data_IF_794378700270
#
_entry.id   IF_794378700270
#
_cell.length_a   1.000
_cell.length_b   1.000
_cell.length_c   1.000
_cell.angle_alpha   90.00
_cell.angle_beta   90.00
_cell.angle_gamma   90.00
#
_symmetry.space_group_name_H-M   'P 1'
#
loop_
_entity.id
_entity.type
_entity.pdbx_description
1 polymer ?
#
# COMPACT_ATOMS: atom_id res chain seq x y z
N UNK A 1 -12.62 -19.27 -14.44
CA UNK A 1 -13.49 -18.51 -14.12
C UNK A 1 -14.90 -19.32 -13.46
N UNK A 2 -15.07 -19.03 -11.93
CA UNK A 2 -15.88 -20.12 -11.21
C UNK A 2 -17.56 -19.72 -12.17
N UNK A 3 -18.21 -21.47 -11.87
CA UNK A 3 -19.44 -20.74 -12.25
C UNK A 3 -20.23 -20.55 -11.00
N UNK A 4 -21.39 -20.09 -11.81
CA UNK A 4 -22.91 -19.86 -10.97
C UNK A 4 -22.10 -18.98 -9.45
N UNK A 5 -22.08 -17.72 -10.41
CA UNK A 5 -21.40 -16.64 -9.08
C UNK A 5 -21.88 -15.36 -9.25
N UNK A 6 -22.82 -15.22 -10.13
CA UNK A 6 -23.66 -14.20 -10.21
C UNK A 6 -24.21 -12.96 -9.78
N UNK A 7 -24.68 -13.63 -7.87
CA UNK A 7 -25.45 -13.43 -6.79
C UNK A 7 -23.62 -12.61 -6.05
N UNK A 8 -22.60 -13.35 -6.67
CA UNK A 8 -21.42 -12.17 -5.71
C UNK A 8 -21.59 -10.53 -5.95
N UNK A 9 -22.45 -10.18 -7.60
CA UNK A 9 -22.49 -8.82 -8.20
C UNK A 9 -23.43 -8.24 -6.90
N UNK A 10 -24.38 -9.05 -6.90
CA UNK A 10 -25.51 -9.01 -6.11
C UNK A 10 -25.31 -8.08 -4.62
N UNK A 11 -24.27 -9.10 -4.30
CA UNK A 11 -23.55 -8.99 -3.28
C UNK A 11 -22.67 -7.99 -3.14
N UNK A 12 -22.31 -7.50 -3.93
CA UNK A 12 -21.14 -6.25 -4.06
C UNK A 12 -22.51 -5.13 -4.23
N UNK A 13 -23.42 -4.90 -4.96
CA UNK A 13 -24.24 -3.96 -5.00
C UNK A 13 -25.48 -4.13 -3.40
N UNK A 14 -25.26 -4.83 -2.56
CA UNK A 14 -26.04 -4.52 -1.23
C UNK A 14 -24.94 -4.01 -0.51
N UNK A 15 -23.69 -4.79 -0.54
CA UNK A 15 -22.44 -4.30 0.66
C UNK A 15 -22.37 -2.46 0.34
N UNK A 16 -22.26 -1.99 -1.17
CA UNK A 16 -22.22 -0.71 -1.12
C UNK A 16 -23.34 0.15 -0.82
N UNK A 17 -24.38 -0.24 -1.07
CA UNK A 17 -25.66 -0.20 -0.33
C UNK A 17 -25.75 0.00 0.67
N UNK A 18 -25.66 -0.66 1.87
CA UNK A 18 -25.95 -0.42 3.24
C UNK A 18 -24.55 -0.36 4.02
N UNK A 19 -23.07 -0.49 3.66
CA UNK A 19 -21.92 -0.06 4.35
C UNK A 19 -22.11 1.29 4.85
N UNK A 20 -21.62 1.78 5.40
CA UNK A 20 -21.15 2.97 5.79
C UNK A 20 -20.53 3.88 4.32
N UNK A 21 -21.10 4.93 4.23
CA UNK A 21 -20.89 6.06 2.98
C UNK A 21 -19.77 6.86 2.80
N UNK A 22 -18.83 6.23 2.43
CA UNK A 22 -17.55 6.46 1.65
C UNK A 22 -17.38 7.49 0.75
N UNK A 23 -18.89 7.38 -0.16
CA UNK A 23 -18.56 8.26 -1.50
C UNK A 23 -18.89 9.94 -1.18
N UNK A 24 -19.72 9.99 -0.54
CA UNK A 24 -19.23 11.27 0.49
C UNK A 24 -19.34 12.03 1.53
N UNK A 25 -19.15 10.73 2.37
CA UNK A 25 -18.78 11.21 3.64
C UNK A 25 -17.07 10.98 4.30
N UNK A 26 -16.96 11.21 5.66
CA UNK A 26 -15.70 10.04 6.03
C UNK A 26 -16.79 9.60 7.25
N UNK A 27 -16.82 8.28 7.45
CA UNK A 27 -17.77 7.87 8.44
C UNK A 27 -17.19 7.67 9.59
N UNK A 28 -15.61 7.53 9.34
CA UNK A 28 -14.55 7.52 10.84
C UNK A 28 -13.68 7.95 10.61
N UNK A 29 -12.51 8.61 11.91
CA UNK A 29 -11.32 9.02 11.60
C UNK A 29 -10.53 8.07 12.18
N UNK A 30 -10.99 6.92 12.79
CA UNK A 30 -10.04 5.53 13.53
C UNK A 30 -9.26 5.16 12.44
N UNK A 31 -7.78 5.34 12.75
CA UNK A 31 -6.65 5.15 11.82
C UNK A 31 -7.40 3.78 10.26
N UNK A 32 -7.52 2.76 11.45
CA UNK A 32 -7.22 1.25 10.74
C UNK A 32 -8.77 1.23 10.16
N UNK A 33 -9.93 0.92 10.36
CA UNK A 33 -11.27 1.38 9.70
C UNK A 33 -11.26 2.34 8.69
N UNK A 34 -10.39 3.61 8.81
CA UNK A 34 -10.12 4.72 7.58
C UNK A 34 -9.71 4.12 6.88
N UNK A 35 -8.31 3.60 6.91
CA UNK A 35 -7.54 2.81 5.63
C UNK A 35 -8.46 1.70 4.95
N UNK A 36 -9.35 0.64 5.46
CA UNK A 36 -10.01 -0.14 5.50
C UNK A 36 -10.80 0.13 4.19
N UNK A 37 -11.66 1.01 4.70
CA UNK A 37 -12.69 1.60 4.03
C UNK A 37 -12.66 2.92 2.96
N UNK A 38 -11.52 3.85 3.08
CA UNK A 38 -11.58 4.51 2.02
C UNK A 38 -11.78 4.33 0.67
N UNK A 39 -11.26 2.94 0.75
CA UNK A 39 -11.27 2.46 -0.88
C UNK A 39 -12.10 1.67 -1.56
N UNK A 40 -13.39 1.57 -0.93
CA UNK A 40 -14.34 1.42 -1.19
C UNK A 40 -15.05 1.73 -2.36
N UNK A 41 -15.31 2.86 -2.44
CA UNK A 41 -15.80 3.64 -3.69
C UNK A 41 -15.35 2.93 -5.14
N UNK A 42 -14.07 3.40 -4.87
CA UNK A 42 -13.51 2.39 -5.97
C UNK A 42 -12.80 1.09 -6.48
N UNK A 43 -13.35 0.06 -5.49
CA UNK A 43 -13.72 -1.10 -5.83
C UNK A 43 -14.95 -1.66 -6.18
N UNK A 44 -16.15 -0.34 -6.12
CA UNK A 44 -16.92 -0.75 -6.08
C UNK A 44 -17.44 -0.11 -7.60
N UNK A 45 -16.24 0.86 -7.94
CA UNK A 45 -16.51 1.34 -9.34
C UNK A 45 -16.33 0.18 -10.44
N UNK A 46 -15.66 -1.05 -10.26
CA UNK A 46 -15.20 -2.17 -10.83
C UNK A 46 -16.70 -2.78 -11.53
N UNK A 47 -17.89 -3.60 -10.79
CA UNK A 47 -19.10 -3.36 -10.71
C UNK A 47 -20.46 -2.70 -11.00
N UNK A 48 -20.17 -1.26 -10.63
CA UNK A 48 -20.83 -0.06 -11.26
C UNK A 48 -21.10 0.13 -12.62
N UNK A 49 -22.68 0.27 -12.60
CA UNK A 49 -23.40 -0.66 -14.04
C UNK A 49 -24.82 1.27 -14.20
N UNK A 50 -24.44 1.45 -14.77
CA UNK A 50 -23.61 2.34 -15.33
C UNK A 50 -22.27 2.82 -14.69
N UNK A 51 -21.17 3.06 -15.67
CA UNK A 51 -19.95 3.07 -15.37
C UNK A 51 -20.49 4.71 -14.66
N UNK A 52 -19.62 4.99 -13.21
CA UNK A 52 -19.68 6.11 -12.69
C UNK A 52 -17.91 6.58 -12.22
N UNK A 53 -17.49 7.72 -12.58
CA UNK A 53 -16.17 8.23 -12.42
C UNK A 53 -15.95 8.81 -11.19
N UNK A 54 -17.18 9.37 -10.53
CA UNK A 54 -17.16 9.45 -9.03
C UNK A 54 -16.96 8.70 -8.03
N UNK A 55 -17.04 7.65 -8.03
CA UNK A 55 -16.77 6.78 -7.23
C UNK A 55 -15.38 6.60 -6.97
N UNK A 56 -14.34 6.53 -8.15
CA UNK A 56 -13.21 6.36 -8.01
C UNK A 56 -12.41 7.80 -7.42
N UNK A 57 -13.40 8.92 -8.04
CA UNK A 57 -12.42 10.13 -7.68
C UNK A 57 -12.83 10.12 -5.60
N UNK A 58 -14.06 10.16 -5.35
CA UNK A 58 -14.30 9.96 -4.02
C UNK A 58 -13.72 8.88 -3.28
N UNK A 59 -12.70 8.13 -3.62
CA UNK A 59 -11.39 7.27 -2.89
C UNK A 59 -10.47 7.98 -2.91
N UNK A 60 -10.22 8.99 -3.99
CA UNK A 60 -8.90 9.80 -3.96
C UNK A 60 -9.26 10.77 -3.01
N UNK A 61 -10.58 11.93 -2.66
CA UNK A 61 -11.13 12.78 -2.05
C UNK A 61 -10.81 12.06 -0.69
N UNK A 62 -11.60 11.16 -0.44
CA UNK A 62 -11.49 11.27 0.99
C UNK A 62 -9.92 10.65 1.60
N UNK A 63 -8.88 10.14 0.82
CA UNK A 63 -7.61 9.78 1.28
C UNK A 63 -6.81 11.51 1.17
N UNK A 64 -7.30 12.59 0.55
CA UNK A 64 -6.73 13.42 0.33
C UNK A 64 -7.40 14.61 1.14
N UNK A 65 -8.15 14.41 1.91
CA UNK A 65 -8.81 15.16 2.84
C UNK A 65 -8.49 14.48 4.05
N UNK A 66 -7.77 13.55 4.47
CA UNK A 66 -7.46 12.68 5.64
C UNK A 66 -5.80 12.99 5.50
N UNK A 67 -5.02 13.36 4.40
CA UNK A 67 -4.04 13.51 4.16
C UNK A 67 -3.34 14.98 4.43
N UNK A 68 -4.13 15.73 3.93
CA UNK A 68 -3.90 17.20 4.04
C UNK A 68 -4.62 17.74 5.23
N UNK A 69 -5.22 17.51 6.23
CA UNK A 69 -5.05 17.58 7.50
C UNK A 69 -4.62 16.92 8.42
N UNK A 70 -3.81 15.59 8.41
CA UNK A 70 -3.35 14.96 9.25
C UNK A 70 -1.85 14.26 8.88
N UNK A 71 -1.92 14.42 7.73
CA UNK A 71 -0.47 13.68 6.77
C UNK A 71 0.62 14.55 6.94
N UNK A 72 0.93 15.49 7.44
CA UNK A 72 2.46 16.43 7.62
C UNK A 72 3.69 15.08 7.75
N UNK A 73 3.30 14.13 8.01
CA UNK A 73 4.37 13.46 8.38
C UNK A 73 5.17 12.58 7.50
N UNK A 74 6.21 13.16 7.38
CA UNK A 74 7.53 12.54 5.98
C UNK A 74 7.67 11.24 5.55
N UNK A 75 7.20 10.39 7.32
CA UNK A 75 7.46 8.78 6.75
C UNK A 75 6.12 8.19 6.06
N UNK A 76 5.30 8.94 5.70
CA UNK A 76 3.83 8.38 4.85
C UNK A 76 2.71 8.70 5.48
N UNK A 77 2.72 8.40 7.01
CA UNK A 77 2.15 7.87 8.05
C UNK A 77 0.87 9.06 8.54
N UNK A 78 -0.02 8.90 9.01
CA UNK A 78 -0.80 10.29 9.42
C UNK A 78 -0.61 10.64 11.18
N UNK A 79 -1.21 11.72 11.31
CA UNK A 79 -1.37 12.16 13.21
C UNK A 79 -2.50 11.47 13.49
N UNK A 80 -2.63 10.21 13.95
CA UNK A 80 -3.92 9.42 13.63
C UNK A 80 -4.05 9.07 14.96
N UNK A 81 -3.24 9.06 16.25
CA UNK A 81 -3.14 7.96 16.99
C UNK A 81 -3.57 6.54 16.98
N UNK A 82 -4.99 6.65 17.74
CA UNK A 82 -5.94 5.61 17.43
C UNK A 82 -7.03 5.91 16.18
N UNK A 83 -7.51 6.76 16.69
CA UNK A 83 -8.31 8.33 15.65
C UNK A 83 -7.87 9.44 15.85
N UNK A 84 -7.67 9.83 14.73
CA UNK A 84 -7.27 11.80 13.93
C UNK A 84 -8.37 12.29 15.13
N UNK A 85 -7.49 13.03 15.85
CA UNK A 85 -8.35 14.42 16.17
C UNK A 85 -8.07 15.82 16.38
N UNK A 86 -9.25 16.26 15.56
CA UNK A 86 -8.86 17.40 15.74
C UNK A 86 -8.10 18.67 16.48
N UNK A 87 -6.73 19.48 15.73
CA UNK A 87 -6.23 20.65 16.30
C UNK A 87 -4.72 19.54 17.09
N UNK A 88 -5.01 18.18 16.64
CA UNK A 88 -3.86 17.18 16.90
C UNK A 88 -3.24 16.66 15.61
N UNK A 89 -2.33 17.38 14.93
CA UNK A 89 -1.44 17.44 13.95
C UNK A 89 -0.28 17.51 13.87
N UNK A 90 0.23 17.72 15.15
CA UNK A 90 1.82 18.01 15.32
C UNK A 90 2.54 16.65 15.98
N UNK A 91 3.75 16.17 15.89
CA UNK A 91 4.44 15.12 15.30
C UNK A 91 4.65 14.73 16.80
N UNK A 92 3.85 14.44 17.69
CA UNK A 92 4.09 13.66 18.99
C UNK A 92 2.49 12.86 18.40
N UNK A 93 2.05 13.16 17.93
CA UNK A 93 0.67 12.47 17.19
C UNK A 93 1.38 11.11 16.22
N UNK A 94 1.14 10.08 16.90
CA UNK A 94 1.51 8.68 16.16
C UNK A 94 0.64 8.35 15.19
N UNK A 95 0.49 6.90 14.39
CA UNK A 95 -0.11 6.07 13.96
C UNK A 95 0.01 4.57 14.29
N UNK A 96 -1.40 4.02 14.31
CA UNK A 96 -0.97 2.65 14.96
C UNK A 96 -0.65 1.55 14.27
N UNK A 97 0.10 0.69 14.43
CA UNK A 97 0.86 -0.03 13.48
C UNK A 97 -0.31 -1.33 12.61
N UNK A 98 -1.50 -1.49 12.94
CA UNK A 98 -2.21 -2.04 12.36
C UNK A 98 -2.35 -0.45 11.02
N UNK A 99 -2.52 0.47 11.77
CA UNK A 99 -2.69 1.92 10.54
C UNK A 99 -2.05 1.66 9.31
N UNK A 100 -0.61 1.53 9.94
CA UNK A 100 0.29 1.12 8.78
C UNK A 100 -0.21 0.25 7.90
N UNK A 101 0.01 -1.05 8.36
CA UNK A 101 -0.44 -2.25 7.35
C UNK A 101 -1.35 -2.36 6.47
N UNK A 102 -2.73 -1.28 6.96
CA UNK A 102 -3.93 -1.52 6.64
C UNK A 102 -4.00 -0.43 5.19
N UNK A 103 -2.75 0.47 5.62
CA UNK A 103 -2.84 2.00 4.37
C UNK A 103 -1.96 1.00 3.32
N UNK A 104 -0.93 0.26 3.55
CA UNK A 104 0.05 -0.52 2.38
C UNK A 104 -1.00 -0.97 1.84
N UNK A 105 -1.97 -1.89 2.73
CA UNK A 105 -2.73 -2.74 1.56
C UNK A 105 -3.51 -2.75 0.93
N UNK A 106 -4.47 -1.21 1.23
CA UNK A 106 -5.22 -0.59 0.75
C UNK A 106 -4.58 -0.08 -0.97
N UNK A 107 -3.13 0.31 -0.36
CA UNK A 107 -2.67 1.29 -1.72
C UNK A 107 -1.88 0.60 -2.79
N UNK A 108 -1.85 -0.93 -2.39
CA UNK A 108 -1.75 -2.25 -3.30
C UNK A 108 -2.92 -2.40 -3.65
N UNK A 109 -3.89 -2.59 -3.05
CA UNK A 109 -5.59 -2.93 -3.72
C UNK A 109 -6.28 -1.91 -4.87
N UNK A 110 -5.67 -0.96 -4.16
CA UNK A 110 -5.72 0.87 -5.21
C UNK A 110 -4.92 0.80 -6.33
N UNK A 111 -4.00 0.32 -6.73
CA UNK A 111 -3.04 0.54 -7.33
C UNK A 111 -3.75 -0.51 -8.75
N UNK A 112 -4.18 -1.61 -7.82
CA UNK A 112 -4.60 -2.68 -9.20
C UNK A 112 -6.06 -2.36 -9.87
N UNK A 113 -6.99 -1.63 -8.98
CA UNK A 113 -7.87 -1.02 -9.22
C UNK A 113 -7.87 0.27 -10.31
N UNK A 114 -6.94 1.03 -10.06
CA UNK A 114 -6.80 2.66 -10.52
C UNK A 114 -5.57 2.03 -11.91
N UNK A 115 -4.38 1.44 -11.64
CA UNK A 115 -3.05 1.71 -12.67
C UNK A 115 -2.42 2.73 -12.15
N UNK A 116 -2.96 3.74 -10.83
CA UNK A 116 -2.13 4.84 -10.89
C UNK A 116 -1.02 4.47 -9.78
N UNK A 117 0.15 5.04 -10.45
CA UNK A 117 1.56 5.13 -9.54
C UNK A 117 1.64 5.28 -8.17
N UNK A 118 0.72 6.71 -7.70
CA UNK A 118 0.44 7.83 -6.72
C UNK A 118 0.25 6.79 -5.64
N UNK A 119 -0.85 5.66 -5.73
CA UNK A 119 -0.90 4.38 -4.26
C UNK A 119 0.23 3.83 -4.02
N UNK A 120 1.22 2.98 -5.03
CA UNK A 120 1.94 2.43 -4.66
C UNK A 120 3.27 2.68 -4.30
N UNK A 121 3.72 4.61 -4.83
CA UNK A 121 4.56 5.17 -4.01
C UNK A 121 4.05 5.67 -2.57
N UNK A 122 2.83 5.88 -2.35
CA UNK A 122 2.60 5.88 -0.89
C UNK A 122 2.71 4.74 -0.14
N UNK A 123 2.59 3.81 -0.61
CA UNK A 123 2.66 2.39 0.33
C UNK A 123 4.78 2.24 0.45
N UNK A 124 5.54 2.32 -0.20
CA UNK A 124 6.76 2.69 -0.66
C UNK A 124 6.99 3.77 0.52
N UNK A 125 6.68 4.64 0.71
CA UNK A 125 6.84 5.98 1.63
C UNK A 125 6.87 5.12 2.56
N UNK A 126 5.34 4.34 3.36
CA UNK A 126 5.26 3.75 4.70
C UNK A 126 6.32 2.68 4.71
N UNK A 127 6.60 1.78 3.52
CA UNK A 127 6.69 0.75 4.12
C UNK A 127 8.40 0.87 4.29
N UNK A 128 9.38 1.97 3.28
CA UNK A 128 10.59 2.00 3.50
C UNK A 128 10.93 3.13 4.94
N UNK A 129 9.78 3.67 5.69
CA UNK A 129 9.97 4.85 6.90
C UNK A 129 9.07 4.26 7.99
N UNK A 130 7.92 4.72 7.93
CA UNK A 130 7.50 4.32 8.98
C UNK A 130 6.56 2.82 9.63
N UNK A 131 6.60 1.96 8.71
CA UNK A 131 6.34 -0.21 9.16
C UNK A 131 7.56 -0.02 9.82
N UNK A 132 8.60 -0.27 9.35
CA UNK A 132 10.33 -0.92 10.15
C UNK A 132 10.09 -0.33 11.37
N UNK A 133 10.06 1.23 11.56
CA UNK A 133 9.85 1.88 12.95
C UNK A 133 9.18 0.72 13.99
N UNK A 134 7.56 0.36 13.81
CA UNK A 134 6.84 0.18 14.67
C UNK A 134 7.06 -1.45 15.14
N UNK A 135 8.31 -1.90 14.60
CA UNK A 135 8.90 -3.33 14.98
C UNK A 135 10.21 -3.32 15.58
N UNK A 136 11.03 -4.86 15.92
CA UNK A 136 12.37 -4.55 16.61
C UNK A 136 12.64 -5.21 15.00
N UNK A 137 14.36 -4.28 14.97
CA UNK A 137 14.96 -4.84 13.59
C UNK A 137 15.64 -6.14 13.01
N UNK A 138 15.55 -7.24 14.55
CA UNK A 138 15.67 -8.60 13.97
C UNK A 138 15.07 -9.05 14.08
N UNK A 139 13.65 -9.88 14.26
CA UNK A 139 13.07 -10.75 13.90
C UNK A 139 11.33 -10.05 14.52
N UNK A 140 10.83 -9.01 14.68
CA UNK A 140 10.06 -7.99 14.78
C UNK A 140 8.93 -9.19 16.43
N UNK A 141 9.86 -9.38 17.35
CA UNK A 141 9.95 -9.70 18.51
C UNK A 141 8.86 -8.73 19.57
N UNK A 142 9.54 -7.69 19.48
CA UNK A 142 9.03 -5.94 19.61
C UNK A 142 8.13 -5.53 18.99
N UNK A 143 7.23 -5.10 19.39
CA UNK A 143 6.50 -3.78 18.63
C UNK A 143 5.87 -2.29 19.29
N UNK A 144 5.49 -1.37 18.55
CA UNK A 144 4.53 -0.31 19.61
C UNK A 144 3.35 -0.54 18.94
N UNK A 145 2.01 0.13 19.76
CA UNK A 145 1.37 0.27 19.30
C UNK A 145 0.80 1.18 18.44
N UNK A 146 1.97 2.43 19.15
CA UNK A 146 1.60 3.99 18.39
C UNK A 146 2.82 3.89 18.26
N UNK A 147 3.24 4.16 16.67
CA UNK A 147 4.61 5.06 15.94
C UNK A 147 4.59 6.46 16.06
N UNK A 148 4.93 7.63 17.00
CA UNK A 148 5.04 8.73 16.50
C UNK A 148 6.67 8.70 15.59
N UNK A 149 6.72 9.85 14.70
CA UNK A 149 7.60 10.63 13.79
C UNK A 149 9.12 11.09 15.20
N UNK A 150 8.51 11.72 15.90
CA UNK A 150 9.13 12.42 17.34
C UNK A 150 8.90 11.57 18.51
N UNK A 151 9.16 10.32 18.75
CA UNK A 151 9.17 9.16 20.23
C UNK A 151 10.22 9.40 20.66
N UNK A 152 10.06 10.27 21.87
CA UNK A 152 11.41 10.26 22.75
C UNK A 152 11.61 8.85 23.93
N UNK A 153 10.49 8.60 24.32
CA UNK A 153 10.18 8.16 25.52
C UNK A 153 9.21 7.14 25.27
N UNK A 154 9.76 5.64 25.32
CA UNK A 154 8.86 4.56 24.90
C UNK A 154 8.89 3.51 25.98
N UNK A 155 8.89 4.03 27.23
CA UNK A 155 8.66 3.45 28.35
C UNK A 155 7.35 2.79 28.88
N UNK A 156 7.34 1.68 29.38
CA UNK A 156 5.86 1.00 29.95
C UNK A 156 4.55 2.02 30.57
N UNK A 157 4.56 3.02 30.20
CA UNK A 157 4.17 4.08 31.30
C UNK A 157 2.77 4.69 30.15
N UNK A 158 1.50 4.55 30.81
CA UNK A 158 0.17 5.50 29.98
C UNK A 158 0.60 6.61 29.75
N UNK A 159 0.32 7.23 28.83
CA UNK A 159 0.35 8.84 28.04
C UNK A 159 -1.06 9.29 27.91
N UNK A 160 -1.18 10.54 28.85
CA UNK A 160 -3.01 11.01 28.98
C UNK A 160 -3.05 12.03 27.37
N UNK A 161 -1.87 11.50 26.63
CA UNK A 161 -2.01 13.02 25.52
C UNK A 161 -2.81 12.09 24.41
N UNK A 162 -2.61 10.98 24.25
CA UNK A 162 -3.40 10.53 23.45
C UNK A 162 -4.95 9.50 23.34
N UNK A 163 -5.49 9.99 22.40
CA UNK A 163 -6.94 9.39 22.53
C UNK A 163 -7.24 7.78 23.45
N UNK A 164 -6.72 7.10 23.42
CA UNK A 164 -6.65 5.85 24.19
C UNK A 164 -5.57 5.45 25.14
N UNK A 165 -5.66 6.16 26.38
CA UNK A 165 -4.66 5.79 27.27
C UNK A 165 -4.89 4.90 28.76
N UNK A 166 -5.52 4.04 27.93
CA UNK A 166 -5.98 2.48 28.99
C UNK A 166 -4.22 1.70 29.29
N UNK A 167 -3.59 1.79 27.72
CA UNK A 167 -2.64 0.99 28.58
C UNK A 167 -1.40 1.80 27.48
N UNK A 168 -0.04 1.40 27.76
CA UNK A 168 1.29 2.52 27.34
C UNK A 168 1.45 2.39 25.53
N UNK A 169 0.44 3.18 25.25
CA UNK A 169 0.28 3.13 24.20
C UNK A 169 1.89 3.55 23.15
N UNK A 170 2.81 3.82 23.63
CA UNK A 170 4.31 3.95 23.05
C UNK A 170 5.26 2.85 23.70
N UNK A 171 4.72 1.74 24.24
CA UNK A 171 5.65 1.02 24.80
C UNK A 171 6.55 0.12 24.08
N UNK A 172 7.56 0.04 23.85
CA UNK A 172 8.21 -0.89 22.89
C UNK A 172 8.44 -1.58 23.80
N UNK A 173 8.09 -2.98 23.58
CA UNK A 173 8.42 -4.25 24.75
C UNK A 173 7.86 -5.85 23.86
N UNK A 174 8.23 -6.61 23.76
CA UNK A 174 8.10 -7.71 22.98
C UNK A 174 6.94 -8.62 24.18
N UNK A 175 5.85 -9.51 23.74
CA UNK A 175 4.86 -10.21 24.53
C UNK A 175 3.58 -9.09 25.00
N UNK A 176 3.91 -8.45 24.47
CA UNK A 176 1.81 -7.54 24.60
C UNK A 176 0.82 -8.15 24.37
N UNK A 177 0.03 -7.62 25.88
CA UNK A 177 -0.99 -8.63 26.46
C UNK A 177 -2.18 -7.54 25.91
N UNK A 178 -1.93 -6.49 26.34
CA UNK A 178 -2.97 -5.59 26.61
C UNK A 178 -3.63 -5.07 25.06
N UNK A 179 -2.93 -5.06 24.15
CA UNK A 179 -3.55 -5.45 22.45
C UNK A 179 -2.83 -6.57 22.02
N UNK A 180 -3.67 -7.08 20.76
CA UNK A 180 -3.61 -7.95 20.02
C UNK A 180 -3.45 -7.92 18.52
N UNK A 181 -4.12 -6.76 17.99
CA UNK A 181 -4.62 -6.29 16.84
C UNK A 181 -3.06 -6.03 15.99
N UNK A 182 -2.45 -5.60 16.64
CA UNK A 182 -0.63 -5.12 16.01
C UNK A 182 -0.05 -6.29 16.14
N UNK A 183 -0.11 -7.10 16.79
CA UNK A 183 0.89 -8.00 16.70
C UNK A 183 0.53 -9.78 15.76
N UNK A 184 -0.85 -9.52 15.71
CA UNK A 184 -1.66 -10.61 14.29
C UNK A 184 -1.71 -9.87 13.38
N UNK A 185 -1.91 -8.55 12.91
CA UNK A 185 -1.57 -7.46 12.00
C UNK A 185 -0.45 -7.22 10.72
N UNK A 186 0.69 -6.39 11.78
CA UNK A 186 2.19 -6.41 11.20
C UNK A 186 2.62 -7.67 10.07
N UNK A 187 2.34 -8.48 10.41
CA UNK A 187 3.04 -10.15 9.52
C UNK A 187 2.13 -9.62 8.35
N UNK A 188 1.33 -9.16 7.97
CA UNK A 188 0.75 -9.01 6.58
C UNK A 188 1.56 -7.85 5.53
N UNK A 189 1.81 -7.27 6.44
CA UNK A 189 2.58 -5.84 5.65
C UNK A 189 3.88 -6.35 4.43
N UNK A 190 4.70 -6.57 5.10
CA UNK A 190 5.95 -7.73 3.85
C UNK A 190 5.58 -8.34 3.29
N UNK A 191 4.43 -9.13 3.41
CA UNK A 191 3.90 -10.51 2.57
C UNK A 191 3.59 -10.02 1.42
N UNK A 192 2.42 -8.74 1.85
CA UNK A 192 1.77 -8.01 0.69
C UNK A 192 2.70 -7.07 -0.40
N UNK A 193 3.43 -6.77 0.44
CA UNK A 193 4.73 -5.88 -0.55
C UNK A 193 5.34 -6.92 -1.35
N UNK A 194 5.86 -7.81 -0.83
CA UNK A 194 6.14 -8.74 -1.94
C UNK A 194 5.24 -9.24 -2.72
N UNK A 195 4.38 -9.85 -2.20
CA UNK A 195 3.03 -10.24 -3.53
C UNK A 195 2.87 -9.69 -4.45
N UNK A 196 2.76 -8.04 -4.35
CA UNK A 196 2.34 -6.92 -4.70
C UNK A 196 3.42 -6.23 -5.87
N UNK A 197 4.46 -6.88 -5.63
CA UNK A 197 5.60 -6.23 -6.52
C UNK A 197 5.33 -6.33 -8.04
N UNK A 198 4.70 -7.70 -8.29
CA UNK A 198 4.44 -8.09 -9.52
C UNK A 198 2.90 -7.94 -9.73
N UNK A 199 2.50 -7.41 -10.81
CA UNK A 199 1.13 -7.63 -11.46
C UNK A 199 0.92 -7.85 -12.49
N UNK A 200 0.17 -8.74 -12.97
CA UNK A 200 -0.42 -9.15 -14.53
C UNK A 200 -1.39 -7.90 -14.52
N UNK A 201 -0.98 -7.86 -15.97
CA UNK A 201 -1.82 -6.67 -16.72
C UNK A 201 -3.28 -7.18 -17.72
N UNK A 202 -4.26 -6.13 -17.94
CA UNK A 202 -5.31 -6.88 -18.38
C UNK A 202 -5.05 -6.94 -20.02
N UNK A 203 -4.42 -6.65 -20.44
CA UNK A 203 -3.28 -6.95 -22.03
C UNK A 203 -2.24 -7.97 -22.35
N UNK A 204 -2.28 -8.56 -21.29
CA UNK A 204 -1.61 -10.03 -21.23
C UNK A 204 -0.20 -9.54 -20.94
N UNK A 205 0.13 -7.87 -20.42
CA UNK A 205 1.35 -8.06 -19.79
C UNK A 205 1.83 -8.46 -18.48
N UNK A 206 2.79 -7.80 -17.96
CA UNK A 206 3.48 -7.52 -16.67
C UNK A 206 3.66 -5.99 -16.20
N UNK A 207 3.14 -5.75 -15.00
CA UNK A 207 4.22 -4.49 -13.89
C UNK A 207 5.50 -4.87 -12.89
N UNK A 208 5.78 -4.53 -13.25
CA UNK A 208 6.90 -4.50 -12.25
C UNK A 208 6.29 -2.80 -11.49
N UNK A 209 5.27 -3.84 -10.29
CA UNK A 209 4.87 -2.29 -9.37
C UNK A 209 5.95 -1.63 -7.98
N UNK A 210 6.67 -2.88 -7.62
CA UNK A 210 7.28 -2.33 -6.53
C UNK A 210 8.76 -3.02 -6.64
N UNK A 211 9.89 -2.84 -6.43
CA UNK A 211 10.82 -3.04 -6.42
C UNK A 211 11.73 -3.81 -5.04
N UNK A 212 11.89 -5.10 -5.86
CA UNK A 212 12.60 -5.82 -4.60
C UNK A 212 13.32 -6.98 -5.47
N UNK A 213 14.23 -7.74 -4.71
CA UNK A 213 15.15 -8.70 -5.12
C UNK A 213 14.22 -9.78 -4.94
N UNK A 214 13.76 -10.25 -6.28
CA UNK A 214 12.65 -11.20 -6.52
C UNK A 214 12.45 -12.41 -7.32
N UNK A 215 11.73 -13.69 -7.72
CA UNK A 215 11.22 -14.02 -9.07
C UNK A 215 10.04 -14.34 -9.06
N UNK A 216 9.24 -14.13 -10.60
CA UNK A 216 7.80 -14.23 -11.05
C UNK A 216 8.15 -15.18 -12.16
N UNK A 217 6.74 -15.92 -11.63
CA UNK A 217 6.79 -16.71 -13.26
C UNK A 217 5.27 -16.98 -13.54
N UNK A 218 4.95 -16.32 -14.63
CA UNK A 218 3.88 -16.08 -14.91
C UNK A 218 3.54 -15.80 -16.50
N UNK A 219 2.20 -15.98 -16.81
CA UNK A 219 1.64 -16.34 -18.60
C UNK A 219 1.83 -14.73 -18.88
N UNK A 220 2.20 -14.77 -20.37
CA UNK A 220 1.99 -13.67 -20.60
C UNK A 220 1.97 -13.79 -22.49
N UNK A 221 1.09 -12.84 -22.87
CA UNK A 221 0.67 -12.52 -24.15
C UNK A 221 -0.49 -13.28 -24.83
N UNK A 222 -1.07 -13.62 -25.95
CA UNK A 222 -2.53 -13.78 -26.43
C UNK A 222 -2.67 -15.11 -25.99
N UNK A 223 -4.05 -15.45 -26.21
CA UNK A 223 -4.71 -17.08 -26.03
C UNK A 223 -4.35 -17.55 -24.62
N UNK A 224 -3.64 -18.71 -24.83
CA UNK A 224 -3.23 -19.44 -23.60
C UNK A 224 -1.74 -18.78 -22.51
N UNK A 225 -1.49 -17.81 -23.42
CA UNK A 225 0.01 -17.59 -22.91
C UNK A 225 1.41 -18.01 -23.13
N UNK A 226 2.15 -17.82 -22.75
CA UNK A 226 3.39 -18.31 -22.75
C UNK A 226 4.01 -18.07 -21.09
N UNK A 227 4.42 -19.43 -21.02
CA UNK A 227 5.24 -19.15 -19.40
C UNK A 227 6.62 -19.18 -19.23
N UNK A 228 6.80 -17.29 -18.84
CA UNK A 228 7.99 -16.91 -18.66
C UNK A 228 8.33 -16.85 -17.35
N UNK A 229 9.48 -16.85 -16.95
CA UNK A 229 10.07 -15.76 -15.52
C UNK A 229 11.10 -15.46 -15.89
N UNK A 230 10.83 -13.90 -14.68
CA UNK A 230 11.21 -12.57 -14.87
C UNK A 230 12.46 -12.64 -13.54
N UNK A 231 13.66 -12.49 -13.92
CA UNK A 231 14.65 -12.85 -12.30
C UNK A 231 15.22 -10.82 -12.03
N UNK A 232 14.26 -10.19 -10.64
CA UNK A 232 14.86 -9.12 -10.74
C UNK A 232 16.20 -8.97 -9.61
N UNK A 233 17.05 -8.48 -10.17
CA UNK A 233 18.17 -8.25 -8.81
C UNK A 233 18.78 -7.07 -9.29
N UNK A 234 18.54 -6.17 -7.73
CA UNK A 234 18.34 -4.92 -6.87
C UNK A 234 19.20 -5.20 -5.23
N UNK A 235 19.50 -3.86 -5.38
CA UNK A 235 19.94 -3.93 -3.74
C UNK A 235 19.00 -2.56 -2.81
N UNK A 236 17.40 -2.91 -3.61
CA UNK A 236 16.94 -1.65 -3.77
C UNK A 236 16.54 -1.95 -2.01
N UNK A 237 16.66 -1.36 -1.36
CA UNK A 237 16.32 0.62 -1.66
C UNK A 237 17.28 1.09 -1.39
N UNK A 238 18.52 0.22 -1.16
CA UNK A 238 20.39 0.91 -1.04
C UNK A 238 20.96 1.68 -2.34
N UNK A 239 20.75 0.98 -3.35
CA UNK A 239 20.73 1.01 -4.43
C UNK A 239 19.82 1.14 -5.59
N UNK A 240 20.12 2.06 -7.01
CA UNK A 240 18.92 2.81 -7.58
C UNK A 240 18.71 2.08 -9.02
N UNK A 241 19.83 0.67 -9.03
CA UNK A 241 20.36 -0.41 -10.02
C UNK A 241 19.28 -1.45 -9.69
N UNK A 242 18.63 -1.52 -10.93
CA UNK A 242 17.30 -2.49 -10.95
C UNK A 242 17.66 -3.37 -12.58
N UNK A 243 18.39 -4.55 -12.63
CA UNK A 243 18.10 -5.83 -13.45
C UNK A 243 17.21 -6.19 -13.23
N UNK A 244 16.39 -6.69 -14.57
CA UNK A 244 15.79 -7.67 -14.96
C UNK A 244 16.26 -8.84 -16.03
N UNK A 245 16.25 -10.08 -15.71
CA UNK A 245 17.07 -11.08 -16.78
C UNK A 245 15.21 -11.71 -16.94
N UNK A 246 15.18 -11.82 -18.12
CA UNK A 246 13.94 -12.32 -18.65
C UNK A 246 14.10 -13.74 -19.74
N UNK A 247 13.46 -15.05 -18.91
CA UNK A 247 14.02 -16.11 -19.12
C UNK A 247 12.45 -16.76 -19.94
N UNK A 248 12.65 -16.62 -21.33
CA UNK A 248 11.62 -17.23 -22.61
C UNK A 248 11.85 -18.52 -23.09
N UNK A 249 11.06 -19.58 -23.03
CA UNK A 249 10.77 -20.48 -23.80
C UNK A 249 10.78 -20.69 -24.95
N UNK A 250 10.52 -19.86 -25.50
CA UNK A 250 10.03 -19.37 -26.82
C UNK A 250 9.67 -17.69 -27.19
N UNK A 251 9.57 -17.18 -28.48
CA UNK A 251 9.42 -16.11 -28.57
C UNK A 251 8.20 -15.73 -28.48
N UNK A 252 7.81 -14.55 -27.22
CA UNK A 252 6.49 -13.84 -27.11
C UNK A 252 6.46 -12.60 -27.18
N UNK A 253 5.19 -12.05 -27.63
CA UNK A 253 4.92 -10.45 -27.60
C UNK A 253 4.34 -10.36 -26.48
N UNK A 254 4.48 -9.20 -25.44
CA UNK A 254 3.54 -8.47 -24.46
C UNK A 254 4.32 -7.55 -24.01
N UNK A 255 3.33 -6.73 -23.26
CA UNK A 255 4.03 -5.57 -22.63
C UNK A 255 4.70 -5.64 -20.86
N UNK A 256 5.53 -5.29 -20.75
CA UNK A 256 6.17 -5.01 -19.35
C UNK A 256 6.38 -3.64 -19.03
N UNK A 257 5.51 -3.28 -18.25
CA UNK A 257 5.47 -1.82 -17.69
C UNK A 257 5.91 -1.54 -16.38
N UNK A 258 6.83 -0.60 -16.36
CA UNK A 258 8.08 -0.72 -14.99
C UNK A 258 7.45 0.66 -14.46
N UNK A 259 7.61 0.50 -13.10
CA UNK A 259 6.92 1.61 -12.41
C UNK A 259 8.07 2.73 -12.34
N UNK A 260 7.58 3.72 -12.77
CA UNK A 260 8.75 5.06 -12.50
C UNK A 260 8.46 5.66 -10.87
N UNK A 261 9.01 5.39 -10.15
CA UNK A 261 8.67 6.20 -8.78
C UNK A 261 8.17 7.90 -8.84
N UNK A 262 7.45 8.22 -8.71
CA UNK A 262 7.20 9.78 -8.63
C UNK A 262 8.10 11.09 -7.85
N UNK A 263 8.67 10.28 -6.56
CA UNK A 263 9.55 10.85 -6.28
C UNK A 263 11.58 10.65 -7.13
N UNK A 264 11.27 9.77 -8.09
CA UNK A 264 12.69 10.03 -8.81
C UNK A 264 12.45 11.25 -9.90
N UNK A 265 13.59 12.72 -9.14
CA UNK A 265 13.74 13.36 -9.80
C UNK A 265 15.16 13.72 -11.19
N UNK A 266 15.52 12.30 -10.75
CA UNK A 266 16.57 12.44 -11.94
C UNK A 266 15.41 12.01 -12.88
N UNK A 267 16.72 12.00 -14.52
CA UNK A 267 15.58 10.82 -15.26
C UNK A 267 16.33 9.54 -15.49
N UNK A 268 15.23 8.83 -14.90
CA UNK A 268 15.72 7.03 -15.59
C UNK A 268 15.90 6.54 -16.44
N UNK A 269 16.56 5.95 -16.98
CA UNK A 269 17.25 5.20 -18.56
C UNK A 269 16.27 3.90 -17.74
N UNK A 270 15.71 3.48 -19.22
CA UNK A 270 15.49 1.99 -19.79
C UNK A 270 16.60 1.62 -20.51
N UNK A 271 17.06 0.17 -20.70
CA UNK A 271 17.78 -0.07 -21.14
C UNK A 271 17.62 -1.66 -21.74
N UNK A 272 17.78 -2.26 -22.79
CA UNK A 272 17.40 -3.30 -22.91
C UNK A 272 18.29 -4.01 -23.83
N UNK A 273 19.21 -5.00 -23.52
CA UNK A 273 20.43 -5.55 -23.34
C UNK A 273 21.81 -4.61 -24.37
N UNK A 274 21.88 -3.81 -22.99
CA UNK A 274 22.79 -2.18 -23.54
C UNK A 274 22.07 -1.29 -24.50
N UNK A 275 21.37 -1.23 -24.89
CA UNK A 275 20.64 -0.21 -25.59
C UNK A 275 19.54 0.57 -25.50
N UNK A 276 19.50 1.67 -24.93
CA UNK A 276 18.33 2.38 -24.33
C UNK A 276 17.13 2.98 -25.13
N UNK A 277 16.26 2.81 -24.67
CA UNK A 277 15.02 2.60 -25.42
C UNK A 277 14.13 3.42 -24.64
N UNK A 278 14.07 4.29 -23.18
CA UNK A 278 13.59 5.17 -22.59
C UNK A 278 14.47 5.89 -22.19
N UNK A 279 14.92 7.22 -22.18
CA UNK A 279 15.10 8.16 -21.20
C UNK A 279 14.50 9.68 -20.84
N UNK A 280 13.79 9.54 -19.48
CA UNK A 280 13.09 11.10 -19.26
C UNK A 280 13.30 12.25 -19.27
N UNK A 281 14.50 12.19 -19.58
CA UNK A 281 15.35 13.71 -20.17
C UNK A 281 15.38 13.91 -21.42
N UNK A 282 14.55 12.98 -22.14
CA UNK A 282 14.82 13.21 -23.85
C UNK A 282 13.25 13.36 -24.10
N UNK A 283 12.29 12.98 -23.29
CA UNK A 283 10.75 12.20 -24.08
C UNK A 283 9.97 14.13 -23.37
#
# INVERSE_FOLDING_TARGET
RTSNTDWLLDLMHRIHKVSADWVHTTPTLHNVNFAQGFREPAFYSLVANPLDPTLVQATYQRYEDLVNQYGQFPSGGVAGDEVCRPDHTDPRQGLETCGFAEFMHSFHMLMRVTGDGYWIDRCELIGFNSFPATLDPFVARGTHYITCPNSIQLDDVKKSVFSDDWFPLLAYKPGVHQYRCCPHNYGIGWPYYTEEAWLATYDGGLCASLYTACQVTALVGENTGTKITIIEQTNYPYEENIQFRLQLPASVQFKLYLRIPNWCDKAPTVSINGQVVFDRKNT
#
